data_IF_028333124810
#
_entry.id   IF_028333124810
#
_cell.length_a   1.000
_cell.length_b   1.000
_cell.length_c   1.000
_cell.angle_alpha   90.00
_cell.angle_beta   90.00
_cell.angle_gamma   90.00
#
_symmetry.space_group_name_H-M   'P 1'
#
loop_
_entity.id
_entity.type
_entity.pdbx_description
1 polymer ?
#
# COMPACT_ATOMS: atom_id res chain seq x y z
N UNK A 1 16.72 10.04 -1.76
CA UNK A 1 15.38 9.92 -1.87
C UNK A 1 14.88 10.60 -3.51
N UNK A 2 15.52 9.93 -4.30
CA UNK A 2 14.98 10.14 -5.87
C UNK A 2 13.88 9.06 -6.86
N UNK A 3 13.36 8.53 -5.49
CA UNK A 3 12.71 7.15 -6.20
C UNK A 3 10.75 7.58 -5.86
N UNK A 4 10.68 8.12 -5.41
CA UNK A 4 8.98 8.61 -4.89
C UNK A 4 8.56 9.71 -5.74
N UNK A 5 7.82 9.85 -6.26
CA UNK A 5 7.30 11.25 -6.57
C UNK A 5 5.55 11.02 -6.74
N UNK A 6 4.76 12.10 -5.72
CA UNK A 6 3.24 12.14 -5.43
C UNK A 6 2.59 13.16 -5.57
N UNK A 7 1.50 13.83 -6.40
CA UNK A 7 0.87 14.47 -6.85
C UNK A 7 -0.48 14.34 -6.10
N UNK A 8 -1.00 15.63 -5.51
CA UNK A 8 -1.96 15.73 -4.58
C UNK A 8 -2.49 16.78 -4.72
N UNK A 9 -4.37 16.63 -4.86
CA UNK A 9 -5.24 17.69 -5.68
C UNK A 9 -6.09 17.82 -3.82
N UNK A 10 -6.08 18.97 -3.75
CA UNK A 10 -6.30 19.14 -2.08
C UNK A 10 -6.85 20.48 -2.11
N UNK A 11 -7.72 20.55 -0.79
CA UNK A 11 -8.09 22.26 0.07
C UNK A 11 -7.22 22.56 0.84
N UNK A 12 -7.26 23.80 1.64
CA UNK A 12 -6.70 23.86 3.00
C UNK A 12 -5.32 24.15 2.56
N UNK A 13 -4.35 23.98 3.39
CA UNK A 13 -2.82 24.75 3.44
C UNK A 13 -1.97 23.98 2.53
N UNK A 14 -0.74 24.73 2.07
CA UNK A 14 -0.02 23.66 1.45
C UNK A 14 1.20 22.92 2.76
N UNK A 15 0.79 23.38 4.05
CA UNK A 15 1.38 22.86 4.85
C UNK A 15 0.48 20.99 5.08
N UNK A 16 -0.41 21.38 4.77
CA UNK A 16 -1.68 20.08 4.79
C UNK A 16 -1.71 18.99 3.50
N UNK A 17 -1.43 19.90 2.28
CA UNK A 17 -1.00 19.58 1.46
C UNK A 17 0.86 18.34 1.24
N UNK A 18 1.52 19.08 1.54
CA UNK A 18 2.91 18.63 1.75
C UNK A 18 2.45 17.42 2.70
N UNK A 19 2.07 17.02 4.06
CA UNK A 19 1.60 16.23 5.13
C UNK A 19 1.06 15.54 4.50
N UNK A 20 -0.32 14.90 3.53
CA UNK A 20 -0.60 14.52 2.85
C UNK A 20 0.20 14.04 1.84
N UNK A 21 0.67 14.68 0.96
CA UNK A 21 1.52 13.86 0.43
C UNK A 21 2.84 13.00 0.46
N UNK A 22 3.27 13.60 1.40
CA UNK A 22 4.33 12.67 2.68
C UNK A 22 3.83 11.28 2.72
N UNK A 23 2.42 11.28 3.48
CA UNK A 23 1.78 10.64 4.36
C UNK A 23 1.47 9.35 2.96
N UNK A 24 1.40 9.83 1.93
CA UNK A 24 0.83 8.74 0.78
C UNK A 24 1.83 8.21 -0.11
N UNK A 25 3.12 8.87 0.46
CA UNK A 25 4.43 9.03 -0.25
C UNK A 25 4.62 7.30 0.01
N UNK A 26 4.44 7.12 1.70
CA UNK A 26 4.81 6.09 3.01
C UNK A 26 4.08 5.18 2.79
N UNK A 27 2.52 5.36 3.02
CA UNK A 27 1.68 4.65 3.29
C UNK A 27 0.65 3.55 2.43
N UNK A 28 1.44 4.08 1.20
CA UNK A 28 0.69 3.60 -0.55
C UNK A 28 -0.58 3.42 -0.51
N UNK A 29 -1.56 4.12 -0.09
CA UNK A 29 -2.99 3.84 0.00
C UNK A 29 -3.05 4.31 -1.24
N UNK A 30 -4.40 2.76 -2.03
CA UNK A 30 -4.91 2.16 -3.16
C UNK A 30 -5.99 3.29 -4.04
N UNK A 31 -6.57 4.00 -2.86
CA UNK A 31 -7.62 5.18 -3.32
C UNK A 31 -7.76 6.10 -1.61
N UNK A 32 -9.10 7.00 -2.05
CA UNK A 32 -9.12 7.54 -1.19
C UNK A 32 -9.90 7.66 0.13
N UNK A 33 -11.08 6.36 -0.42
CA UNK A 33 -11.76 6.01 0.35
C UNK A 33 -12.63 4.59 0.23
N UNK A 34 -13.04 3.91 1.14
CA UNK A 34 -13.27 2.57 0.90
C UNK A 34 -14.71 2.83 0.15
N UNK A 35 -15.15 3.68 -0.74
CA UNK A 35 -16.08 3.66 -1.84
C UNK A 35 -15.26 3.64 -3.21
N UNK A 36 -14.05 3.86 -2.92
CA UNK A 36 -13.60 3.99 -4.16
C UNK A 36 -12.74 2.38 -4.43
N UNK A 37 -12.56 1.61 -3.37
CA UNK A 37 -12.20 0.35 -3.72
C UNK A 37 -12.53 -0.53 -4.95
N UNK A 38 -11.95 -1.09 -5.64
CA UNK A 38 -12.16 -2.37 -6.96
C UNK A 38 -13.09 -3.01 -5.83
N UNK A 39 -14.26 -3.34 -6.53
CA UNK A 39 -15.51 -4.46 -6.15
C UNK A 39 -14.38 -5.74 -6.20
N UNK A 40 -13.51 -6.13 -7.53
CA UNK A 40 -12.72 -7.19 -7.59
C UNK A 40 -11.58 -7.59 -5.96
N UNK A 41 -10.85 -6.34 -5.55
CA UNK A 41 -10.33 -6.36 -5.03
C UNK A 41 -10.61 -6.58 -3.56
N UNK A 42 -12.37 -6.41 -2.92
CA UNK A 42 -12.02 -6.23 -1.62
C UNK A 42 -13.02 -7.92 -1.97
N UNK A 43 -13.68 -8.39 -2.97
CA UNK A 43 -13.82 -9.76 -3.03
C UNK A 43 -12.76 -10.73 -2.78
N UNK A 44 -11.44 -10.48 -3.16
CA UNK A 44 -10.70 -11.31 -3.08
C UNK A 44 -10.49 -11.10 -1.53
N UNK A 45 -9.87 -9.82 -1.17
CA UNK A 45 -9.46 -9.69 0.75
C UNK A 45 -10.30 -10.56 1.18
N UNK A 46 -11.73 -10.35 0.84
CA UNK A 46 -12.99 -11.56 1.46
C UNK A 46 -13.17 -12.56 1.49
N UNK A 47 -12.34 -12.96 0.52
CA UNK A 47 -12.20 -14.67 0.33
C UNK A 47 -11.02 -15.09 0.87
N UNK A 48 -10.04 -14.45 0.94
CA UNK A 48 -8.84 -14.77 1.87
C UNK A 48 -8.93 -14.42 3.01
N UNK A 49 -9.73 -13.31 3.49
CA UNK A 49 -10.31 -13.55 5.11
C UNK A 49 -11.13 -14.51 5.51
N UNK A 50 -12.10 -14.94 4.74
CA UNK A 50 -13.05 -16.09 4.88
C UNK A 50 -12.04 -17.70 4.72
N UNK A 51 -10.90 -18.04 3.80
CA UNK A 51 -10.25 -19.02 3.99
C UNK A 51 -9.97 -19.17 5.07
N UNK A 52 -8.75 -17.90 5.86
CA UNK A 52 -8.20 -18.03 7.23
C UNK A 52 -8.84 -18.25 8.21
N UNK A 53 -10.40 -17.78 8.23
CA UNK A 53 -11.39 -17.83 9.16
C UNK A 53 -11.70 -19.31 9.35
N UNK A 54 -11.96 -19.91 8.60
CA UNK A 54 -12.44 -21.52 8.32
C UNK A 54 -11.43 -22.53 9.07
N UNK A 55 -10.18 -22.22 8.21
CA UNK A 55 -9.35 -22.67 8.72
C UNK A 55 -8.95 -23.19 10.35
N UNK A 56 -9.78 -21.99 11.28
CA UNK A 56 -9.51 -21.63 12.51
C UNK A 56 -10.24 -22.70 13.64
N UNK A 57 -11.36 -23.57 13.23
CA UNK A 57 -12.06 -24.19 13.67
C UNK A 57 -12.65 -23.93 15.16
N UNK A 58 -13.05 -22.81 14.85
CA UNK A 58 -14.04 -21.32 15.51
C UNK A 58 -15.45 -21.91 15.27
N UNK A 59 -16.57 -21.36 15.92
CA UNK A 59 -18.16 -21.16 15.21
C UNK A 59 -18.26 -20.40 14.79
N UNK A 60 -19.69 -20.49 13.83
CA UNK A 60 -19.68 -19.53 12.41
C UNK A 60 -19.92 -18.14 12.70
N UNK A 61 -20.37 -17.73 13.44
CA UNK A 61 -20.60 -16.67 14.25
C UNK A 61 -19.19 -15.68 14.53
N UNK A 62 -18.47 -16.79 15.17
CA UNK A 62 -16.90 -16.21 15.45
C UNK A 62 -16.33 -15.73 14.09
N UNK A 63 -16.60 -17.08 13.62
CA UNK A 63 -15.95 -17.02 11.86
C UNK A 63 -16.24 -15.35 11.17
N UNK A 64 -17.39 -15.30 11.30
CA UNK A 64 -18.24 -14.61 10.42
C UNK A 64 -17.49 -13.12 11.09
N UNK A 65 -17.17 -12.49 12.48
CA UNK A 65 -16.81 -11.41 13.12
C UNK A 65 -15.73 -11.40 12.53
N UNK A 66 -14.51 -12.27 12.65
CA UNK A 66 -13.18 -12.53 12.32
C UNK A 66 -13.35 -12.26 10.29
N UNK A 67 -14.47 -12.25 9.91
CA UNK A 67 -13.98 -11.84 8.56
C UNK A 67 -14.37 -10.63 8.04
N UNK A 68 -14.71 -9.95 9.65
CA UNK A 68 -15.28 -8.89 9.18
C UNK A 68 -14.36 -7.76 9.63
N UNK A 69 -14.24 -8.34 10.62
CA UNK A 69 -12.62 -7.48 11.32
C UNK A 69 -11.76 -7.52 10.44
N UNK A 70 -10.84 -8.54 9.29
CA UNK A 70 -9.99 -8.38 8.19
C UNK A 70 -10.59 -7.17 7.69
N UNK A 71 -11.21 -7.97 6.95
CA UNK A 71 -12.08 -6.46 5.65
C UNK A 71 -12.20 -5.56 6.47
N UNK A 72 -12.17 -4.87 7.40
CA UNK A 72 -12.49 -3.37 7.78
C UNK A 72 -10.79 -2.93 8.10
N UNK A 73 -10.13 -3.93 8.78
CA UNK A 73 -8.81 -4.08 8.71
C UNK A 73 -8.15 -3.58 7.34
N UNK A 74 -8.24 -4.42 6.27
CA UNK A 74 -7.70 -4.23 4.84
C UNK A 74 -7.86 -2.61 4.33
N UNK A 75 -9.79 -2.32 5.16
CA UNK A 75 -10.13 -1.11 4.23
C UNK A 75 -9.40 -0.04 5.05
N UNK A 76 -9.08 -0.24 6.09
CA UNK A 76 -8.43 0.92 7.11
C UNK A 76 -6.59 1.21 6.62
N UNK A 77 -6.27 -0.16 6.01
CA UNK A 77 -4.67 -0.02 5.55
C UNK A 77 -4.68 0.10 4.37
N UNK A 78 -5.60 0.47 3.59
CA UNK A 78 -5.59 0.67 2.24
C UNK A 78 -6.26 1.93 1.50
N UNK A 79 -7.12 2.25 2.43
CA UNK A 79 -7.48 3.78 2.41
C UNK A 79 -6.74 5.01 2.49
N UNK A 80 -6.66 5.97 1.65
CA UNK A 80 -6.15 7.07 2.44
C UNK A 80 -6.89 7.68 3.80
N UNK A 81 -7.99 7.63 3.81
CA UNK A 81 -9.05 8.25 4.86
C UNK A 81 -9.09 7.75 5.88
N UNK A 82 -9.13 6.19 5.56
CA UNK A 82 -8.71 5.38 7.02
C UNK A 82 -7.66 4.86 7.57
N UNK A 83 -6.35 5.42 7.07
CA UNK A 83 -5.09 5.03 7.11
C UNK A 83 -4.93 6.43 8.51
N UNK A 84 -4.31 5.50 9.62
CA UNK A 84 -3.28 6.12 11.02
C UNK A 84 -2.72 7.04 10.26
N UNK A 85 -2.45 8.62 10.66
CA UNK A 85 -1.49 9.71 9.81
C UNK A 85 -0.18 9.32 10.54
N UNK A 86 0.54 9.63 9.58
CA UNK A 86 2.53 9.48 9.96
C UNK A 86 2.38 9.97 10.57
N UNK A 87 2.55 10.98 10.93
CA UNK A 87 2.97 12.32 11.80
C UNK A 87 2.10 12.22 13.31
N UNK A 88 1.51 11.66 13.49
CA UNK A 88 0.45 11.28 14.31
C UNK A 88 -0.64 9.94 14.15
N UNK A 89 -0.25 9.06 14.63
CA UNK A 89 -0.79 7.50 14.85
C UNK A 89 -2.00 7.80 15.36
N UNK A 90 -2.47 8.50 16.47
CA UNK A 90 -3.89 8.32 17.09
C UNK A 90 -5.04 8.83 16.63
N UNK A 91 -4.32 9.69 15.51
CA UNK A 91 -5.46 10.35 14.27
C UNK A 91 -5.76 9.54 13.17
N UNK A 92 -6.04 9.36 12.48
CA UNK A 92 -6.72 9.19 11.08
C UNK A 92 -6.19 10.31 10.09
N UNK A 93 -6.16 10.15 8.43
CA UNK A 93 -5.55 10.84 7.80
C UNK A 93 -7.46 11.73 7.86
N UNK A 94 -8.20 10.94 7.51
CA UNK A 94 -9.58 11.64 7.64
C UNK A 94 -9.98 13.03 8.87
N UNK A 95 -9.68 12.36 10.23
CA UNK A 95 -9.44 13.45 11.39
C UNK A 95 -8.52 14.39 11.40
N UNK A 96 -7.13 14.40 10.84
CA UNK A 96 -6.64 15.26 10.41
C UNK A 96 -7.04 15.65 9.51
N UNK A 97 -7.68 15.91 8.77
CA UNK A 97 -8.17 16.48 7.43
C UNK A 97 -9.21 17.29 7.42
N UNK A 98 -10.37 17.12 8.57
CA UNK A 98 -11.46 17.18 9.15
C UNK A 98 -11.42 18.66 10.22
N UNK A 99 -9.84 18.41 10.82
CA UNK A 99 -9.53 19.09 12.27
C UNK A 99 -8.95 20.42 11.25
N UNK A 100 -8.69 19.96 10.34
CA UNK A 100 -7.51 21.12 9.57
C UNK A 100 -8.58 21.82 8.34
N UNK A 101 -10.15 21.53 8.46
CA UNK A 101 -10.84 21.84 7.05
C UNK A 101 -10.47 21.77 6.03
N UNK A 102 -9.89 20.89 5.81
CA UNK A 102 -9.24 20.36 4.47
C UNK A 102 -9.73 19.15 4.07
N UNK A 103 -9.63 18.87 2.67
CA UNK A 103 -10.09 17.77 1.65
C UNK A 103 -9.23 17.30 0.68
N UNK A 104 -9.37 16.11 0.28
CA UNK A 104 -8.24 15.11 -0.85
C UNK A 104 -9.55 15.23 -1.73
N UNK A 105 -9.15 14.96 -2.64
CA UNK A 105 -10.36 15.02 -4.04
C UNK A 105 -9.11 13.83 -5.20
N UNK A 106 -8.15 14.29 -5.38
CA UNK A 106 -7.32 13.18 -6.30
C UNK A 106 -5.91 12.97 -5.72
N UNK A 107 -5.03 11.91 -5.75
CA UNK A 107 -4.01 11.81 -5.83
C UNK A 107 -3.28 10.73 -6.86
N UNK A 108 -1.79 10.59 -6.98
CA UNK A 108 -1.13 10.47 -7.99
C UNK A 108 0.16 9.82 -7.44
N UNK A 109 0.97 8.52 -7.19
CA UNK A 109 1.67 7.90 -6.76
C UNK A 109 2.55 7.55 -7.83
N UNK A 110 3.91 7.85 -7.64
CA UNK A 110 4.44 7.19 -8.72
C UNK A 110 6.42 6.47 -8.04
N UNK A 111 6.46 5.22 -8.15
CA UNK A 111 7.69 4.87 -7.47
C UNK A 111 8.64 4.30 -8.76
N UNK A 112 9.81 4.66 -8.67
CA UNK A 112 10.98 4.23 -9.76
C UNK A 112 10.77 2.55 -9.74
N UNK A 113 11.02 1.92 -10.71
CA UNK A 113 10.71 0.68 -10.50
C UNK A 113 9.39 -0.47 -10.24
N UNK A 114 8.64 0.24 -9.69
CA UNK A 114 7.64 -0.42 -10.08
C UNK A 114 6.99 -1.14 -11.36
N UNK A 115 6.53 -2.37 -10.58
CA UNK A 115 5.72 -3.12 -12.06
C UNK A 115 7.26 -3.98 -12.34
N UNK A 116 8.65 -3.50 -12.31
CA UNK A 116 9.53 -4.26 -12.82
C UNK A 116 10.21 -5.20 -12.12
N UNK A 117 10.40 -6.27 -12.77
CA UNK A 117 11.14 -7.43 -12.48
C UNK A 117 12.31 -7.06 -12.13
N UNK A 118 12.78 -7.24 -10.80
CA UNK A 118 14.32 -6.49 -10.46
C UNK A 118 15.63 -8.05 -11.19
N UNK A 119 15.96 -7.65 -12.40
CA UNK A 119 17.05 -8.60 -12.25
C UNK A 119 17.82 -8.69 -11.63
N UNK A 120 18.21 -9.76 -11.14
CA UNK A 120 19.44 -10.24 -10.21
C UNK A 120 20.50 -10.88 -11.22
N UNK A 121 21.26 -9.99 -11.64
CA UNK A 121 22.12 -10.27 -12.42
C UNK A 121 23.27 -10.69 -11.74
N UNK A 122 23.72 -11.92 -11.22
CA UNK A 122 24.66 -12.25 -9.93
C UNK A 122 26.25 -12.36 -10.76
N UNK A 123 26.59 -11.14 -10.46
CA UNK A 123 27.80 -10.49 -11.26
C UNK A 123 29.35 -11.52 -11.01
N UNK A 124 29.08 -12.55 -9.93
CA UNK A 124 29.97 -13.58 -9.41
C UNK A 124 29.73 -15.08 -10.67
N UNK A 125 28.52 -15.10 -11.32
CA UNK A 125 28.19 -15.94 -12.10
C UNK A 125 28.67 -15.46 -13.43
N UNK A 126 28.47 -14.50 -14.06
CA UNK A 126 28.63 -13.63 -14.98
C UNK A 126 30.50 -13.80 -15.23
N UNK A 127 31.53 -13.82 -13.92
CA UNK A 127 32.44 -13.89 -13.91
C UNK A 127 33.24 -14.97 -14.04
N UNK A 128 32.52 -15.61 -13.41
CA UNK A 128 32.66 -17.47 -13.16
C UNK A 128 32.72 -17.79 -14.87
N UNK A 129 31.78 -17.52 -15.64
CA UNK A 129 31.60 -17.59 -17.11
C UNK A 129 32.47 -17.41 -18.14
N UNK A 130 32.84 -16.02 -17.97
CA UNK A 130 33.99 -15.36 -18.75
C UNK A 130 35.27 -16.14 -18.04
N UNK A 131 35.44 -16.53 -17.43
CA UNK A 131 37.07 -17.28 -16.72
C UNK A 131 37.04 -18.62 -17.45
N UNK A 132 35.53 -19.08 -17.46
CA UNK A 132 35.73 -20.83 -17.85
C UNK A 132 36.16 -21.18 -19.54
N UNK A 133 34.62 -20.08 -20.13
CA UNK A 133 35.08 -19.81 -21.77
C UNK A 133 36.71 -18.93 -21.83
N UNK A 134 37.08 -18.87 -21.27
CA UNK A 134 38.84 -18.32 -21.48
C UNK A 134 39.65 -19.85 -21.31
N UNK A 135 39.22 -20.44 -20.67
CA UNK A 135 39.66 -22.08 -20.40
C UNK A 135 39.63 -22.93 -21.20
N UNK A 136 38.64 -22.35 -22.01
CA UNK A 136 38.17 -23.77 -23.01
C UNK A 136 38.95 -23.15 -24.24
N UNK A 137 39.20 -22.01 -25.05
CA UNK A 137 39.97 -21.50 -25.69
C UNK A 137 41.35 -21.88 -26.02
N UNK A 138 41.79 -22.58 -24.68
CA UNK A 138 43.65 -22.52 -24.39
C UNK A 138 44.05 -23.88 -25.03
#
# INVERSE_FOLDING_TARGET
GKRIGVLVDHSGSDVVGKDIAMHIAASKPLCISESEVPADVLDKERDIAKAQAEASGKPAEIVEKMVLGKVNKFLKESTLLGQPFIKDDSLSVEKYLKGANASVTKFIRYEVGEGLEKRSENFADEVQKQIDDLKDKG
#
